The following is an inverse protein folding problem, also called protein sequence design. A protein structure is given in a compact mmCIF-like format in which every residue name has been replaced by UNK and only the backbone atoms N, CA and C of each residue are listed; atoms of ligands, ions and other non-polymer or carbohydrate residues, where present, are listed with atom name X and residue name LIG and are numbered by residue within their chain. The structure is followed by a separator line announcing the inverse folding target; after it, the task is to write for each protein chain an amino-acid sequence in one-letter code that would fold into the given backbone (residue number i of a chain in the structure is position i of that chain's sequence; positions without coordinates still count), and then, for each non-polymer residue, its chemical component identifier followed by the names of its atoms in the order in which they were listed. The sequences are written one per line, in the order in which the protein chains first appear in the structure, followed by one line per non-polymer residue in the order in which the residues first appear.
data_IF_426483944627
#
_entry.id   IF_426483944627
#
_cell.length_a   1.000
_cell.length_b   1.000
_cell.length_c   1.000
_cell.angle_alpha   90.00
_cell.angle_beta   90.00
_cell.angle_gamma   90.00
#
_symmetry.space_group_name_H-M   'P 1'
#
loop_
_entity.id
_entity.type
_entity.pdbx_description
1 polymer ?
#
# COMPACT_ATOMS: atom_id res chain seq x y z
N UNK A 1 11.22 -34.89 47.38
CA UNK A 1 11.25 -33.80 46.41
C UNK A 1 11.95 -33.71 45.19
N UNK A 2 12.56 -34.59 44.47
CA UNK A 2 12.74 -34.74 43.56
C UNK A 2 12.00 -34.57 42.09
N UNK A 3 10.92 -35.33 42.23
CA UNK A 3 9.87 -35.88 40.85
C UNK A 3 9.02 -34.46 40.73
N UNK A 4 8.69 -33.65 41.84
CA UNK A 4 7.80 -32.60 41.69
C UNK A 4 8.84 -31.55 40.72
N UNK A 5 10.35 -31.63 40.99
CA UNK A 5 10.82 -30.57 40.03
C UNK A 5 11.31 -30.39 38.54
N UNK A 6 11.04 -31.94 38.45
CA UNK A 6 10.99 -32.66 36.19
C UNK A 6 9.56 -32.39 36.00
N UNK A 7 8.48 -32.34 36.68
CA UNK A 7 7.43 -31.86 36.41
C UNK A 7 7.18 -30.46 36.18
N UNK A 8 7.58 -29.68 36.65
CA UNK A 8 7.43 -28.31 36.54
C UNK A 8 8.64 -27.81 35.19
N UNK A 9 9.87 -28.13 35.10
CA UNK A 9 10.53 -28.26 33.85
C UNK A 9 10.28 -28.43 32.71
N UNK A 10 9.06 -29.97 32.57
CA UNK A 10 8.55 -30.23 31.47
C UNK A 10 7.13 -29.61 31.23
N UNK A 11 6.66 -28.65 32.13
CA UNK A 11 5.51 -28.11 31.53
C UNK A 11 6.22 -26.49 31.52
N UNK A 12 7.31 -26.01 31.71
CA UNK A 12 7.86 -24.94 30.67
C UNK A 12 8.46 -24.80 29.60
N UNK A 13 8.88 -26.76 29.14
CA UNK A 13 9.33 -26.59 27.82
C UNK A 13 7.74 -27.04 26.64
N UNK A 14 7.07 -27.55 27.54
CA UNK A 14 5.43 -27.60 26.20
C UNK A 14 5.42 -26.20 26.10
N UNK A 15 5.01 -25.52 26.88
CA UNK A 15 4.83 -24.01 26.49
C UNK A 15 5.59 -23.31 25.43
N UNK A 16 7.01 -23.06 25.23
CA UNK A 16 7.54 -22.93 24.38
C UNK A 16 7.22 -23.09 23.17
N UNK A 17 6.89 -24.77 22.84
CA UNK A 17 6.76 -24.91 21.30
C UNK A 17 5.07 -24.72 20.76
N UNK A 18 4.25 -24.27 21.79
CA UNK A 18 2.77 -24.67 21.40
C UNK A 18 2.62 -22.99 20.35
N UNK A 19 3.67 -22.13 20.20
CA UNK A 19 3.68 -20.78 20.02
C UNK A 19 4.33 -21.05 18.19
N UNK A 20 3.61 -22.19 17.66
CA UNK A 20 3.20 -22.50 16.15
C UNK A 20 3.04 -20.89 15.84
N UNK A 21 4.13 -19.94 15.71
CA UNK A 21 3.24 -18.92 14.30
C UNK A 21 2.61 -19.70 13.18
N UNK A 22 1.16 -19.42 13.35
CA UNK A 22 0.20 -19.74 12.23
C UNK A 22 0.81 -18.87 11.17
N UNK A 23 1.19 -19.44 10.03
CA UNK A 23 1.35 -18.42 9.12
C UNK A 23 0.00 -18.96 8.48
N UNK A 24 -0.67 -17.78 9.18
CA UNK A 24 -2.18 -17.49 8.47
C UNK A 24 -1.42 -16.66 7.14
N UNK A 25 -1.41 -17.15 5.93
CA UNK A 25 -1.45 -16.66 4.96
C UNK A 25 -2.50 -15.51 4.49
N UNK A 26 -1.77 -14.02 4.76
CA UNK A 26 -3.18 -13.02 5.23
C UNK A 26 -3.54 -12.66 3.51
N UNK A 27 -4.43 -13.11 3.43
CA UNK A 27 -5.30 -13.03 1.54
C UNK A 27 -5.19 -11.90 1.80
N UNK A 28 -4.61 -11.59 0.58
CA UNK A 28 -5.08 -10.05 0.13
C UNK A 28 -6.74 -9.80 -0.67
N UNK A 29 -7.30 -8.71 -0.47
CA UNK A 29 -9.02 -8.55 -0.50
C UNK A 29 -8.76 -8.32 -2.02
N UNK A 30 -8.85 -9.40 -3.00
CA UNK A 30 -9.37 -9.11 -4.69
C UNK A 30 -9.34 -8.15 -5.12
N UNK A 31 -9.03 -7.50 -6.16
CA UNK A 31 -9.09 -6.57 -7.22
C UNK A 31 -10.43 -5.57 -6.48
N UNK A 32 -12.28 -6.39 -6.82
CA UNK A 32 -13.48 -6.26 -6.63
C UNK A 32 -13.54 -5.73 -5.25
N UNK A 33 -12.56 -6.03 -4.29
CA UNK A 33 -13.06 -5.26 -3.09
C UNK A 33 -12.64 -3.56 -3.09
N UNK A 34 -11.11 -3.43 -3.27
CA UNK A 34 -10.89 -1.97 -3.57
C UNK A 34 -12.02 -1.41 -4.58
N UNK A 35 -12.73 -1.92 -5.65
CA UNK A 35 -12.97 -1.09 -6.93
C UNK A 35 -14.70 -1.18 -6.02
N UNK A 36 -15.19 -2.27 -5.31
CA UNK A 36 -16.51 -1.76 -4.69
C UNK A 36 -16.23 -0.96 -3.25
N UNK A 37 -15.11 -0.54 -2.71
CA UNK A 37 -14.64 0.86 -2.05
C UNK A 37 -14.91 1.69 -2.99
N UNK A 38 -14.16 2.12 -3.85
CA UNK A 38 -13.85 3.13 -4.34
C UNK A 38 -15.57 3.81 -4.78
N UNK A 39 -16.20 2.24 -5.32
CA UNK A 39 -17.83 2.94 -5.78
C UNK A 39 -18.77 3.23 -5.34
N UNK A 40 -18.29 3.01 -3.70
CA UNK A 40 -19.51 3.39 -2.50
C UNK A 40 -18.87 4.81 -1.58
N UNK A 41 -17.98 5.04 -2.50
CA UNK A 41 -17.62 6.30 -1.82
C UNK A 41 -18.25 7.62 -2.76
N UNK A 42 -18.51 8.68 -2.04
CA UNK A 42 -18.46 9.94 -2.53
C UNK A 42 -17.81 10.86 -2.84
N UNK A 43 -17.40 11.16 -3.79
CA UNK A 43 -15.75 11.69 -4.15
C UNK A 43 -16.49 13.19 -4.61
N UNK A 44 -15.47 14.29 -4.13
CA UNK A 44 -16.01 15.49 -4.43
C UNK A 44 -15.03 15.69 -6.19
N UNK A 45 -15.69 16.05 -7.25
CA UNK A 45 -15.57 16.24 -8.42
C UNK A 45 -14.83 14.68 -9.32
N UNK A 46 -15.10 13.56 -8.66
CA UNK A 46 -14.55 12.36 -9.31
C UNK A 46 -15.95 11.45 -9.48
N UNK A 47 -15.99 10.81 -10.67
CA UNK A 47 -17.18 10.09 -10.99
C UNK A 47 -16.27 8.13 -10.78
N UNK A 48 -16.24 7.00 -10.33
CA UNK A 48 -16.32 6.28 -10.24
C UNK A 48 -17.55 5.18 -10.94
N UNK A 49 -17.49 4.37 -11.64
CA UNK A 49 -18.54 3.44 -12.33
C UNK A 49 -17.98 2.31 -12.69
N UNK A 50 -18.41 1.28 -12.53
CA UNK A 50 -17.95 -0.20 -12.73
C UNK A 50 -16.26 0.44 -12.62
N UNK A 51 -15.51 -0.45 -13.52
CA UNK A 51 -14.20 -0.56 -13.74
C UNK A 51 -13.62 0.91 -14.68
N UNK A 52 -14.50 2.46 -14.51
CA UNK A 52 -13.89 3.43 -14.92
C UNK A 52 -13.73 4.61 -13.90
N UNK A 53 -12.94 5.03 -13.99
CA UNK A 53 -12.64 6.31 -12.61
C UNK A 53 -12.22 7.69 -13.47
N UNK A 54 -13.13 8.49 -13.42
CA UNK A 54 -13.19 9.61 -14.16
C UNK A 54 -12.69 11.10 -13.20
N UNK A 55 -11.42 11.73 -13.65
CA UNK A 55 -10.96 12.66 -12.92
C UNK A 55 -11.18 13.91 -14.06
N UNK A 56 -11.52 14.79 -13.90
CA UNK A 56 -12.12 15.94 -14.78
C UNK A 56 -12.45 15.54 -15.91
N UNK A 57 -12.15 15.58 -16.87
CA UNK A 57 -12.62 15.25 -18.24
C UNK A 57 -12.00 13.93 -18.93
N UNK A 58 -11.03 13.68 -17.78
CA UNK A 58 -10.40 12.37 -18.32
C UNK A 58 -10.96 11.12 -17.81
N UNK A 59 -11.03 10.01 -18.40
CA UNK A 59 -11.45 8.54 -17.83
C UNK A 59 -10.29 7.89 -17.78
N UNK A 60 -10.16 6.90 -16.86
CA UNK A 60 -9.26 5.98 -16.68
C UNK A 60 -9.68 4.40 -16.62
N UNK A 61 -9.48 3.56 -16.53
CA UNK A 61 -10.19 1.88 -17.06
C UNK A 61 -9.16 1.40 -15.93
N UNK A 62 -9.87 0.80 -14.88
CA UNK A 62 -9.18 -0.25 -14.03
C UNK A 62 -8.23 -1.45 -14.50
N UNK A 63 -7.21 -1.62 -14.27
CA UNK A 63 -6.00 -2.12 -14.48
C UNK A 63 -5.93 -3.53 -13.51
N UNK A 64 -5.45 -2.82 -12.40
CA UNK A 64 -5.25 -3.72 -11.09
C UNK A 64 -5.61 -2.95 -9.60
N UNK A 65 -4.84 -3.40 -8.65
CA UNK A 65 -4.92 -3.33 -7.79
C UNK A 65 -3.82 -3.55 -7.08
N UNK A 66 -3.19 -2.64 -6.08
CA UNK A 66 -2.37 -2.46 -5.07
C UNK A 66 -2.71 -3.24 -4.05
N UNK A 67 -2.81 -4.84 -3.57
CA UNK A 67 -3.02 -5.15 -2.31
C UNK A 67 -4.20 -4.83 -1.85
N UNK A 68 -5.19 -4.73 -2.62
CA UNK A 68 -6.62 -4.29 -2.21
C UNK A 68 -6.87 -2.92 -1.35
N UNK A 69 -5.56 -2.20 -1.41
CA UNK A 69 -6.02 -0.98 -0.61
C UNK A 69 -5.97 0.44 -1.86
N UNK A 70 -5.55 0.05 -3.14
CA UNK A 70 -5.92 1.38 -4.08
C UNK A 70 -5.93 0.57 -5.25
N UNK A 71 -6.88 1.17 -6.13
CA UNK A 71 -7.07 1.08 -7.33
C UNK A 71 -6.06 1.96 -8.42
N UNK A 72 -5.41 0.84 -9.58
CA UNK A 72 -4.85 1.29 -10.48
C UNK A 72 -5.27 1.55 -11.77
N UNK A 73 -6.07 2.86 -12.59
CA UNK A 73 -6.43 3.02 -13.11
C UNK A 73 -5.50 3.42 -14.35
N UNK A 74 -5.78 3.24 -15.53
CA UNK A 74 -5.04 3.62 -16.60
C UNK A 74 -5.88 4.24 -17.97
N UNK A 75 -5.05 5.25 -18.83
CA UNK A 75 -5.22 5.75 -19.62
C UNK A 75 -4.64 5.93 -20.99
N UNK A 76 -4.08 4.97 -21.50
CA UNK A 76 -2.80 5.23 -22.68
C UNK A 76 -1.68 4.80 -21.62
N UNK A 77 -1.04 5.45 -21.44
CA UNK A 77 0.05 5.91 -20.40
C UNK A 77 0.46 6.62 -19.50
N UNK A 78 -1.14 7.01 -19.05
CA UNK A 78 -0.88 7.72 -18.13
C UNK A 78 -1.65 6.72 -17.00
N UNK A 79 -1.36 6.60 -16.03
CA UNK A 79 -1.81 6.05 -14.61
C UNK A 79 -2.55 6.82 -13.63
N UNK A 80 -2.99 6.29 -13.07
CA UNK A 80 -3.81 6.88 -11.77
C UNK A 80 -4.02 5.83 -10.91
N UNK A 81 -3.25 6.46 -9.51
CA UNK A 81 -3.30 5.38 -8.53
C UNK A 81 -4.25 6.12 -7.26
N UNK A 82 -5.41 5.28 -7.34
CA UNK A 82 -6.78 5.78 -6.44
C UNK A 82 -7.26 5.07 -4.99
N UNK A 83 -6.47 5.49 -3.67
CA UNK A 83 -6.45 5.03 -2.73
C UNK A 83 -7.97 5.43 -1.95
N UNK A 84 -8.83 4.95 -1.39
CA UNK A 84 -9.67 5.64 -0.28
C UNK A 84 -9.40 5.27 1.15
N UNK A 85 -8.56 6.40 1.74
CA UNK A 85 -8.00 6.36 2.63
C UNK A 85 -8.81 7.36 4.31
N UNK A 86 -10.12 7.49 3.98
CA UNK A 86 -10.83 8.23 4.05
C UNK A 86 -11.43 9.58 3.58
N UNK A 87 -10.29 10.51 3.09
CA UNK A 87 -10.42 10.86 1.69
C UNK A 87 -9.60 10.06 0.65
N UNK A 88 -10.32 10.45 -0.72
CA UNK A 88 -9.67 9.85 -2.61
C UNK A 88 -8.56 10.41 -1.77
N UNK A 89 -7.38 9.56 -2.12
CA UNK A 89 -6.11 9.92 -2.76
C UNK A 89 -6.09 9.45 -3.98
N UNK A 90 -5.55 10.68 -4.84
CA UNK A 90 -4.68 10.40 -6.28
C UNK A 90 -3.89 10.54 -6.44
N UNK A 91 -3.13 9.79 -6.88
CA UNK A 91 -1.66 10.28 -7.74
C UNK A 91 -1.63 9.39 -9.02
N UNK A 92 -1.38 10.78 -9.99
CA UNK A 92 -1.39 10.27 -11.36
C UNK A 92 0.65 9.99 -11.50
N UNK A 93 0.59 9.17 -12.85
CA UNK A 93 2.04 8.67 -12.55
C UNK A 93 1.73 7.90 -13.60
N UNK A 94 3.27 7.78 -14.36
CA UNK A 94 3.19 6.37 -15.31
C UNK A 94 3.80 5.14 -14.89
N UNK A 95 3.64 3.99 -15.75
CA UNK A 95 3.56 2.64 -15.70
C UNK A 95 4.92 2.53 -15.15
N UNK A 96 5.98 2.80 -15.43
CA UNK A 96 7.19 2.36 -14.59
C UNK A 96 7.11 3.09 -13.11
N UNK A 97 6.47 4.20 -13.02
CA UNK A 97 6.65 4.29 -11.65
C UNK A 97 5.03 4.30 -10.79
N UNK A 98 4.44 3.39 -11.54
CA UNK A 98 3.29 2.54 -10.83
C UNK A 98 4.26 1.31 -10.22
N UNK A 99 5.04 0.30 -11.26
CA UNK A 99 6.00 -0.62 -10.50
C UNK A 99 6.88 -0.33 -10.16
N UNK A 100 7.58 0.95 -10.10
CA UNK A 100 8.28 1.13 -8.82
C UNK A 100 7.76 1.17 -7.81
N UNK A 101 6.35 1.86 -7.56
CA UNK A 101 5.63 1.49 -6.35
C UNK A 101 5.18 0.41 -5.93
N UNK A 102 4.92 -0.64 -6.56
CA UNK A 102 4.83 -1.30 -6.30
C UNK A 102 5.98 -2.37 -5.53
N UNK A 103 7.06 -2.27 -5.92
CA UNK A 103 8.23 -2.89 -5.54
C UNK A 103 9.22 -2.24 -4.19
N UNK A 104 8.47 -1.09 -3.93
CA UNK A 104 8.61 -0.34 -2.58
C UNK A 104 7.97 -0.81 -1.48
N UNK A 105 6.16 -1.22 -1.88
CA UNK A 105 5.41 -1.65 -1.16
C UNK A 105 5.90 -3.25 -1.01
N UNK A 106 6.08 -3.81 -1.98
CA UNK A 106 7.17 -5.28 -1.48
C UNK A 106 8.38 -5.64 -0.42
N UNK A 107 9.13 -4.53 -0.52
CA UNK A 107 10.13 -3.95 0.21
C UNK A 107 9.47 -3.67 1.72
N UNK A 108 8.74 -2.97 1.90
CA UNK A 108 8.26 -1.90 3.53
C UNK A 108 7.50 -3.42 3.70
N UNK A 109 7.32 -4.20 3.32
CA UNK A 109 6.17 -5.08 3.35
C UNK A 109 4.34 -4.71 3.37
N UNK A 110 3.72 -5.37 2.74
CA UNK A 110 2.19 -4.90 2.68
C UNK A 110 1.50 -4.23 4.06
N UNK A 111 1.41 -4.88 5.08
CA UNK A 111 1.35 -3.88 6.60
C UNK A 111 1.61 -2.55 6.47
N UNK A 112 2.34 -2.24 5.78
CA UNK A 112 2.72 -0.82 5.60
C UNK A 112 2.47 -0.26 4.28
N UNK A 113 1.82 -0.73 3.25
CA UNK A 113 1.79 -0.18 1.86
C UNK A 113 1.18 1.16 2.01
N UNK A 114 -0.22 1.04 3.05
CA UNK A 114 -0.88 2.53 3.36
C UNK A 114 -0.22 3.96 3.84
N UNK A 115 1.00 3.34 4.67
CA UNK A 115 2.29 4.33 5.55
C UNK A 115 2.80 5.21 3.84
N UNK A 116 2.69 4.09 2.94
CA UNK A 116 4.07 4.31 1.78
C UNK A 116 3.21 5.29 0.69
N UNK A 117 1.69 4.95 0.60
CA UNK A 117 0.57 6.27 -0.09
C UNK A 117 0.80 7.19 0.34
N UNK A 118 0.16 7.20 2.18
CA UNK A 118 0.50 8.28 2.35
C UNK A 118 1.36 9.40 2.69
N UNK A 119 2.67 8.40 2.42
CA UNK A 119 4.27 9.90 2.67
C UNK A 119 3.93 10.18 1.40
N UNK A 120 3.68 9.21 0.24
CA UNK A 120 3.60 10.20 -1.03
C UNK A 120 2.48 11.23 -1.45
N UNK A 121 1.42 11.25 -0.46
CA UNK A 121 0.32 12.34 -0.64
C UNK A 121 0.29 13.26 0.17
N UNK A 122 1.35 13.59 1.22
CA UNK A 122 1.71 14.25 2.19
C UNK A 122 3.00 15.16 1.75
N UNK A 123 4.00 14.76 0.58
CA UNK A 123 5.30 15.33 0.03
C UNK A 123 4.90 16.39 -0.50
N UNK A 124 5.42 17.38 0.18
CA UNK A 124 5.43 19.00 -0.63
C UNK A 124 5.86 18.92 -2.18
N UNK A 125 6.73 17.88 -2.15
CA UNK A 125 6.99 17.98 -4.06
C UNK A 125 7.56 16.28 -4.15
N UNK A 126 6.16 15.72 -4.85
CA UNK A 126 6.52 14.32 -5.52
C UNK A 126 7.66 14.10 -6.30
N UNK A 127 8.35 14.90 -6.85
CA UNK A 127 9.61 14.32 -7.19
C UNK A 127 10.85 14.03 -6.33
N UNK A 128 10.83 14.68 -4.92
CA UNK A 128 12.04 14.91 -3.84
C UNK A 128 11.34 14.06 -2.57
N UNK A 129 10.78 13.20 -2.55
CA UNK A 129 10.53 11.86 -1.56
C UNK A 129 11.52 11.59 -0.91
N UNK A 130 11.57 11.43 0.04
CA UNK A 130 13.26 10.43 0.59
C UNK A 130 12.45 9.19 1.35
N UNK A 131 13.17 8.09 1.42
CA UNK A 131 12.75 6.95 1.87
C UNK A 131 12.51 7.11 3.24
N UNK A 132 12.79 8.02 4.49
CA UNK A 132 12.01 8.23 5.55
C UNK A 132 10.84 8.39 5.70
N UNK A 133 10.54 9.32 4.72
CA UNK A 133 9.08 9.73 4.58
C UNK A 133 8.32 8.55 3.93
N UNK A 134 8.22 7.26 3.13
CA UNK A 134 7.72 6.74 3.35
C UNK A 134 7.68 5.18 3.79
N UNK A 135 8.89 4.80 4.05
CA UNK A 135 8.95 3.18 5.35
C UNK A 135 7.98 3.77 6.46
N UNK A 136 8.11 5.32 7.33
CA UNK A 136 7.32 5.02 8.16
C UNK A 136 7.71 3.80 9.75
N UNK A 137 7.10 3.58 9.94
CA UNK A 137 8.03 2.47 11.25
C UNK A 137 8.04 0.77 10.36
N UNK A 138 8.17 0.97 9.48
CA UNK A 138 8.63 -0.40 8.61
C UNK A 138 10.13 -0.77 9.26
N UNK A 139 10.04 -2.17 9.34
CA UNK A 139 11.65 -2.89 9.81
C UNK A 139 12.31 -3.20 8.30
N UNK A 140 12.92 -2.17 8.01
CA UNK A 140 13.78 -2.38 6.77
C UNK A 140 15.31 -2.32 7.07
N UNK A 141 16.10 -3.03 6.45
CA UNK A 141 17.40 -2.72 6.55
C UNK A 141 17.97 -1.89 6.01
N UNK A 142 19.26 -1.05 6.14
CA UNK A 142 19.91 -0.15 5.48
C UNK A 142 20.23 -0.54 3.59
N UNK A 143 20.58 -1.59 3.48
CA UNK A 143 20.37 -2.10 2.11
C UNK A 143 19.37 -1.76 1.40
N UNK A 144 18.13 -2.05 2.38
CA UNK A 144 16.41 -2.12 1.39
C UNK A 144 16.84 -0.43 1.77
N UNK A 145 16.55 0.45 2.75
CA UNK A 145 16.12 1.58 2.35
C UNK A 145 17.39 2.29 1.57
N UNK A 146 18.15 1.96 1.26
CA UNK A 146 18.93 2.53 -0.15
C UNK A 146 18.31 1.97 -1.67
N UNK A 147 17.27 0.97 -1.46
CA UNK A 147 16.86 0.20 -2.75
C UNK A 147 15.99 1.07 -3.16
N UNK A 148 14.98 1.57 -1.99
CA UNK A 148 14.01 2.20 -1.90
C UNK A 148 14.32 3.71 -2.23
N UNK A 149 15.44 4.08 -2.42
CA UNK A 149 16.09 5.36 -2.64
C UNK A 149 16.56 5.85 -4.23
N UNK A 150 17.32 4.47 -4.32
CA UNK A 150 17.36 4.17 -6.21
C UNK A 150 16.00 3.89 -6.50
N UNK A 151 15.57 3.45 -6.42
CA UNK A 151 13.60 3.43 -6.57
C UNK A 151 13.35 4.97 -7.28
N UNK A 152 13.17 5.78 -5.98
CA UNK A 152 12.28 6.82 -5.79
C UNK A 152 13.28 7.56 -6.96
N UNK A 153 14.47 7.60 -6.98
CA UNK A 153 14.90 8.61 -7.53
C UNK A 153 14.29 8.56 -9.15
N UNK A 154 13.98 7.38 -9.88
CA UNK A 154 13.50 6.94 -10.79
C UNK A 154 12.36 7.52 -11.25
N UNK A 155 11.27 7.37 -9.68
CA UNK A 155 10.03 7.79 -10.20
C UNK A 155 9.73 9.09 -10.45
N UNK A 156 8.32 9.15 -10.98
CA UNK A 156 7.61 10.53 -11.15
C UNK A 156 6.02 10.22 -11.14
N UNK A 157 5.84 11.21 -10.25
CA UNK A 157 4.61 10.96 -9.90
C UNK A 157 4.27 12.87 -10.51
N UNK A 158 3.01 12.60 -10.75
CA UNK A 158 2.24 13.95 -11.45
C UNK A 158 1.38 14.65 -10.33
N UNK A 159 0.35 15.14 -10.49
CA UNK A 159 -0.65 15.76 -9.88
C UNK A 159 -1.36 14.53 -8.24
N UNK A 160 -0.84 14.72 -7.07
CA UNK A 160 -1.16 13.96 -5.90
C UNK A 160 -2.34 14.93 -5.50
N UNK A 161 -3.52 14.37 -5.54
CA UNK A 161 -4.52 15.01 -5.07
C UNK A 161 -4.94 14.35 -3.83
N UNK A 162 -5.14 15.11 -2.34
CA UNK A 162 -6.39 14.48 -1.64
C UNK A 162 -8.14 14.92 -1.44
N UNK A 163 -8.61 14.09 -2.30
CA UNK A 163 -9.78 14.55 -2.16
C UNK A 163 -10.88 14.26 -1.32
N UNK A 164 -12.15 15.10 -0.37
CA UNK A 164 -12.90 14.89 0.66
C UNK A 164 -13.78 14.00 0.12
N UNK A 165 -13.74 12.77 1.15
CA UNK A 165 -15.33 12.30 0.70
C UNK A 165 -16.53 12.80 1.53
N UNK A 166 -17.80 12.82 1.35
CA UNK A 166 -18.84 13.48 1.24
C UNK A 166 -19.66 12.50 1.98
#
# INVERSE_FOLDING_TARGET
MKFLKYILIICTFLFVFSCKKTNLTVTEPGPDYILNKLMNGIWEGVNISGDQLTLGDISYQFQDSLLGIAGIFANGNDYVIAAPLGNLITITTDSGSTDGLKEIIDIVGQQNAVGVINGIANSKDPSDIKPEDIIGNATVTEEEINKIGEILGGLHFGTVDSIPSK
#
